data_IF_099219772941
#
_entry.id   IF_099219772941
#
_cell.length_a   1.000
_cell.length_b   1.000
_cell.length_c   1.000
_cell.angle_alpha   90.00
_cell.angle_beta   90.00
_cell.angle_gamma   90.00
#
_symmetry.space_group_name_H-M   'P 1'
#
loop_
_entity.id
_entity.type
_entity.pdbx_description
1 polymer ?
#
# COMPACT_ATOMS: atom_id res chain seq x y z
N UNK A 1 -18.48 23.77 3.36
CA UNK A 1 -19.44 22.50 3.71
C UNK A 1 -18.41 21.23 3.81
N UNK A 2 -18.41 20.98 5.14
CA UNK A 2 -17.37 19.99 5.97
C UNK A 2 -18.46 18.72 6.42
N UNK A 3 -18.57 17.70 5.83
CA UNK A 3 -19.60 16.63 6.13
C UNK A 3 -18.61 16.01 7.06
N UNK A 4 -19.22 15.12 8.51
CA UNK A 4 -19.00 14.10 9.24
C UNK A 4 -20.12 13.13 8.93
N UNK A 5 -19.61 12.25 8.59
CA UNK A 5 -20.40 10.76 8.16
C UNK A 5 -20.16 10.05 10.04
N UNK A 6 -21.15 9.57 10.58
CA UNK A 6 -20.83 8.86 11.81
C UNK A 6 -21.39 7.05 11.23
N UNK A 7 -20.90 5.92 11.95
CA UNK A 7 -21.35 5.14 11.15
C UNK A 7 -21.68 4.13 13.02
N UNK A 8 -22.83 3.43 13.32
CA UNK A 8 -22.83 2.68 14.53
C UNK A 8 -23.65 1.41 14.21
N UNK A 9 -23.30 0.76 14.87
CA UNK A 9 -24.12 -0.78 14.65
C UNK A 9 -23.88 -1.17 16.30
N UNK A 10 -25.18 -1.52 16.37
CA UNK A 10 -25.86 -2.10 17.89
C UNK A 10 -26.11 -3.28 17.88
N UNK A 11 -26.11 -3.67 18.98
CA UNK A 11 -26.18 -5.70 19.26
C UNK A 11 -27.67 -5.80 18.66
N UNK A 12 -28.28 -5.35 17.60
CA UNK A 12 -29.66 -6.08 16.66
C UNK A 12 -28.80 -6.27 15.47
N UNK A 13 -28.37 -5.92 15.13
CA UNK A 13 -26.74 -5.99 13.50
C UNK A 13 -27.57 -4.94 12.93
N UNK A 14 -27.98 -3.82 13.41
CA UNK A 14 -28.75 -2.13 12.60
C UNK A 14 -27.76 -1.58 12.75
N UNK A 15 -27.35 -1.09 11.21
CA UNK A 15 -25.98 -0.26 10.70
C UNK A 15 -26.76 1.34 10.77
N UNK A 16 -26.70 2.11 11.89
CA UNK A 16 -26.85 3.55 11.71
C UNK A 16 -26.01 4.28 10.89
N UNK A 17 -26.43 4.91 9.80
CA UNK A 17 -25.65 6.01 9.03
C UNK A 17 -26.09 7.16 9.64
N UNK A 18 -24.82 8.30 10.01
CA UNK A 18 -25.42 9.96 10.12
C UNK A 18 -24.54 10.85 9.22
N UNK A 19 -24.84 11.64 8.47
CA UNK A 19 -24.65 12.47 7.85
C UNK A 19 -24.65 14.03 8.57
N UNK A 20 -23.81 14.42 9.50
CA UNK A 20 -23.74 15.62 9.72
C UNK A 20 -23.43 16.88 8.72
N UNK A 21 -23.96 17.57 8.17
CA UNK A 21 -23.01 18.92 7.81
C UNK A 21 -22.57 20.04 9.08
N UNK A 22 -21.43 20.22 9.11
CA UNK A 22 -20.58 21.08 10.62
C UNK A 22 -21.18 22.68 10.03
N UNK A 23 -21.20 23.06 8.99
CA UNK A 23 -21.26 24.46 8.25
C UNK A 23 -22.90 24.91 8.62
N UNK A 24 -23.90 23.73 8.82
CA UNK A 24 -25.53 24.26 8.63
C UNK A 24 -26.04 23.45 9.70
N UNK A 25 -25.39 22.58 10.30
CA UNK A 25 -25.74 21.30 11.27
C UNK A 25 -27.06 20.58 11.39
N UNK A 26 -26.71 20.70 9.74
CA UNK A 26 -28.18 19.92 9.52
C UNK A 26 -27.46 18.66 9.66
N UNK A 27 -28.58 17.72 9.83
CA UNK A 27 -28.31 16.22 9.90
C UNK A 27 -29.43 14.77 9.19
N UNK A 28 -28.67 14.33 8.24
CA UNK A 28 -29.56 13.55 7.60
C UNK A 28 -28.80 11.80 8.49
N UNK A 29 -30.19 11.05 8.97
CA UNK A 29 -30.02 9.97 9.37
C UNK A 29 -30.74 8.89 8.58
N UNK A 30 -29.63 7.51 8.04
CA UNK A 30 -30.25 6.37 7.54
C UNK A 30 -30.04 5.40 8.80
N UNK A 31 -31.15 3.86 8.30
CA UNK A 31 -30.49 3.08 9.56
C UNK A 31 -30.81 1.94 8.83
N UNK A 32 -29.88 1.00 8.34
CA UNK A 32 -29.72 -0.17 7.05
C UNK A 32 -29.81 -1.04 8.36
N UNK A 33 -31.22 -2.04 8.43
CA UNK A 33 -31.68 -3.57 9.52
C UNK A 33 -31.11 -4.86 8.87
N UNK A 34 -30.35 -5.47 9.18
CA UNK A 34 -30.08 -6.71 8.74
C UNK A 34 -31.61 -7.49 8.75
N UNK A 35 -32.59 -7.07 8.01
CA UNK A 35 -33.70 -7.53 7.91
C UNK A 35 -33.35 -8.96 6.64
N UNK A 36 -34.15 -10.06 7.09
CA UNK A 36 -33.69 -11.16 6.32
C UNK A 36 -33.94 -11.23 4.38
N UNK A 37 -33.54 -10.17 3.64
CA UNK A 37 -34.38 -9.97 2.97
C UNK A 37 -33.27 -9.18 1.58
N UNK A 38 -32.08 -8.53 2.36
CA UNK A 38 -31.44 -7.72 1.36
C UNK A 38 -30.03 -8.80 0.52
N UNK A 39 -29.50 -9.38 0.93
CA UNK A 39 -28.51 -10.56 0.33
C UNK A 39 -28.72 -11.98 1.23
N UNK A 40 -29.13 -12.82 0.53
CA UNK A 40 -28.94 -14.02 1.40
C UNK A 40 -27.21 -14.87 1.89
N UNK A 41 -27.49 -15.22 2.46
CA UNK A 41 -25.95 -16.03 3.08
C UNK A 41 -25.31 -16.68 1.77
N UNK A 42 -25.99 -17.50 0.91
CA UNK A 42 -24.98 -17.70 0.07
C UNK A 42 -24.79 -16.20 -1.21
N UNK A 43 -25.46 -15.23 -1.44
CA UNK A 43 -25.25 -14.06 -1.88
C UNK A 43 -23.39 -13.38 -1.43
N UNK A 44 -23.74 -13.23 -0.10
CA UNK A 44 -22.86 -12.72 0.88
C UNK A 44 -20.86 -14.09 0.75
N UNK A 45 -21.37 -15.08 0.54
CA UNK A 45 -20.32 -16.06 0.26
C UNK A 45 -20.10 -15.92 -1.14
N UNK A 46 -20.63 -15.55 -1.72
CA UNK A 46 -20.61 -15.65 -2.89
C UNK A 46 -19.61 -14.36 -3.54
N UNK A 47 -20.35 -13.33 -2.67
CA UNK A 47 -19.72 -11.48 -2.83
C UNK A 47 -17.96 -12.19 -2.07
N UNK A 48 -17.64 -12.54 -1.13
CA UNK A 48 -16.66 -12.90 -0.20
C UNK A 48 -15.86 -13.65 -1.46
N UNK A 49 -15.94 -14.57 -1.88
CA UNK A 49 -15.16 -15.20 -2.39
C UNK A 49 -14.79 -14.89 -3.80
N UNK A 50 -15.56 -13.99 -4.11
CA UNK A 50 -15.34 -12.93 -5.76
C UNK A 50 -14.42 -12.03 -5.50
N UNK A 51 -14.74 -11.65 -4.27
CA UNK A 51 -13.33 -10.57 -3.71
C UNK A 51 -12.25 -11.44 -3.63
N UNK A 52 -12.27 -12.48 -2.90
CA UNK A 52 -10.71 -12.96 -2.74
C UNK A 52 -10.39 -13.37 -4.27
N UNK A 53 -11.16 -14.02 -5.15
CA UNK A 53 -10.73 -14.97 -6.34
C UNK A 53 -10.23 -13.51 -6.97
N UNK A 54 -10.76 -12.08 -7.39
CA UNK A 54 -10.26 -11.13 -7.79
C UNK A 54 -8.76 -10.22 -6.98
N UNK A 55 -8.98 -10.19 -5.74
CA UNK A 55 -7.68 -9.83 -5.36
C UNK A 55 -6.59 -11.03 -5.70
N UNK A 56 -6.67 -12.78 -5.76
CA UNK A 56 -5.47 -13.44 -6.31
C UNK A 56 -5.80 -12.89 -7.83
N UNK A 57 -6.37 -12.80 -8.58
CA UNK A 57 -6.62 -12.50 -9.97
C UNK A 57 -5.50 -11.22 -10.19
N UNK A 58 -5.69 -10.23 -9.35
CA UNK A 58 -5.46 -8.95 -9.56
C UNK A 58 -3.34 -9.34 -9.19
N UNK A 59 -3.16 -10.11 -7.89
CA UNK A 59 -2.03 -10.00 -7.47
C UNK A 59 -1.41 -11.08 -8.63
N UNK A 60 -1.74 -12.17 -9.34
CA UNK A 60 -1.21 -12.87 -10.37
C UNK A 60 -1.09 -12.00 -11.82
N UNK A 61 -1.98 -11.44 -12.02
CA UNK A 61 -2.18 -10.62 -13.40
C UNK A 61 -0.69 -9.66 -13.33
N UNK A 62 -0.23 -9.32 -11.62
CA UNK A 62 0.67 -7.68 -11.66
C UNK A 62 1.88 -8.54 -11.42
N UNK A 63 2.10 -9.85 -10.92
CA UNK A 63 2.91 -10.52 -11.23
C UNK A 63 3.63 -11.02 -12.29
N UNK A 64 2.76 -11.81 -12.96
CA UNK A 64 2.56 -12.05 -14.60
C UNK A 64 3.49 -10.40 -15.41
N UNK A 65 3.08 -9.60 -15.35
CA UNK A 65 3.43 -8.29 -16.22
C UNK A 65 4.76 -7.44 -15.67
N UNK A 66 5.16 -8.21 -14.00
CA UNK A 66 6.88 -7.26 -13.78
C UNK A 66 7.46 -8.78 -14.55
N UNK A 67 6.71 -9.91 -14.51
CA UNK A 67 8.17 -10.82 -14.72
C UNK A 67 8.15 -10.61 -15.98
N UNK A 68 6.96 -10.44 -17.28
CA UNK A 68 7.06 -10.21 -18.52
C UNK A 68 7.93 -8.96 -18.91
N UNK A 69 7.82 -7.97 -18.15
CA UNK A 69 8.61 -6.76 -18.12
C UNK A 69 9.80 -6.57 -18.27
N UNK A 70 10.08 -7.60 -17.33
CA UNK A 70 11.85 -7.64 -16.91
C UNK A 70 12.18 -8.77 -17.95
N UNK A 71 11.53 -9.97 -18.63
CA UNK A 71 11.86 -10.31 -19.68
C UNK A 71 12.54 -10.25 -20.78
N UNK A 72 11.68 -8.74 -21.41
CA UNK A 72 11.39 -8.36 -22.31
C UNK A 72 12.92 -7.37 -22.29
N UNK A 73 13.22 -6.54 -20.91
CA UNK A 73 14.28 -6.00 -20.59
C UNK A 73 15.32 -6.85 -20.92
N UNK A 74 15.68 -7.56 -20.35
CA UNK A 74 16.74 -8.95 -20.41
C UNK A 74 17.40 -8.80 -21.87
N UNK A 75 15.96 -9.64 -22.66
CA UNK A 75 16.22 -9.91 -24.37
C UNK A 75 16.40 -8.67 -24.69
N UNK A 76 15.93 -7.05 -24.40
CA UNK A 76 16.41 -6.05 -25.01
C UNK A 76 18.19 -5.57 -24.73
N UNK A 77 18.66 -6.01 -23.40
CA UNK A 77 20.28 -5.74 -22.61
C UNK A 77 21.09 -6.80 -23.49
N UNK A 78 20.31 -7.65 -23.98
CA UNK A 78 21.73 -8.92 -24.35
C UNK A 78 21.43 -8.42 -26.23
N UNK A 79 20.69 -7.68 -26.43
CA UNK A 79 20.83 -7.09 -27.88
C UNK A 79 21.49 -5.80 -28.14
N UNK A 80 21.52 -5.22 -27.10
CA UNK A 80 21.77 -3.63 -26.93
C UNK A 80 22.96 -3.10 -26.29
N UNK A 81 24.11 -4.55 -25.81
CA UNK A 81 24.75 -4.14 -24.90
C UNK A 81 25.92 -2.80 -25.26
N UNK A 82 25.81 -2.55 -26.77
CA UNK A 82 26.57 -1.14 -27.23
C UNK A 82 25.35 0.04 -27.23
N UNK A 83 24.19 0.53 -26.36
CA UNK A 83 23.21 1.02 -26.18
C UNK A 83 24.06 2.66 -25.73
N UNK A 84 23.26 3.46 -26.14
CA UNK A 84 23.55 4.33 -25.40
C UNK A 84 22.70 4.98 -24.00
N UNK A 85 23.66 5.66 -22.96
CA UNK A 85 22.83 6.19 -21.44
C UNK A 85 21.53 6.48 -22.15
N UNK A 86 20.97 6.83 -23.16
CA UNK A 86 19.56 7.97 -23.36
C UNK A 86 18.69 6.55 -23.15
N UNK A 87 18.95 5.89 -23.99
CA UNK A 87 18.45 4.67 -24.26
C UNK A 87 18.28 3.27 -23.54
N UNK A 88 19.45 3.04 -22.11
CA UNK A 88 18.98 2.46 -20.83
C UNK A 88 17.91 3.75 -20.01
N UNK A 89 18.35 4.84 -19.76
CA UNK A 89 17.41 5.54 -18.75
C UNK A 89 15.86 5.28 -19.74
N UNK A 90 15.60 5.75 -20.93
CA UNK A 90 14.44 5.24 -21.28
C UNK A 90 13.85 3.82 -20.77
N UNK A 91 14.53 2.62 -21.05
CA UNK A 91 14.15 1.51 -20.61
C UNK A 91 14.28 1.08 -19.08
N UNK A 92 15.00 1.93 -18.15
CA UNK A 92 14.64 1.58 -16.71
C UNK A 92 13.64 2.28 -16.40
N UNK A 93 12.97 4.02 -16.88
CA UNK A 93 11.76 4.34 -16.67
C UNK A 93 10.48 3.66 -17.34
N UNK A 94 10.71 2.62 -18.47
CA UNK A 94 9.36 1.93 -18.46
C UNK A 94 8.94 1.01 -17.45
N UNK A 95 10.52 0.34 -16.98
CA UNK A 95 10.47 -0.94 -15.90
C UNK A 95 9.54 -0.23 -14.55
N UNK A 96 10.02 0.98 -14.36
CA UNK A 96 9.85 1.93 -12.71
C UNK A 96 8.08 2.06 -12.84
N UNK A 97 7.86 2.35 -14.50
CA UNK A 97 6.30 2.72 -14.64
C UNK A 97 5.35 1.52 -14.67
N UNK A 98 6.15 0.38 -14.59
CA UNK A 98 5.28 -1.34 -14.60
C UNK A 98 5.55 -1.52 -12.81
N UNK A 99 6.79 -1.29 -12.34
CA UNK A 99 7.21 -1.81 -10.66
C UNK A 99 6.40 -0.77 -9.70
N UNK A 100 6.21 0.53 -10.14
CA UNK A 100 5.76 1.64 -9.02
C UNK A 100 4.71 1.31 -8.38
N UNK A 101 3.44 1.31 -9.04
CA UNK A 101 1.95 0.90 -8.60
C UNK A 101 2.01 -0.16 -8.26
N UNK A 102 2.83 -1.09 -8.43
CA UNK A 102 2.66 -2.56 -7.27
C UNK A 102 3.34 -2.40 -6.04
N UNK A 103 4.91 -1.85 -6.28
CA UNK A 103 5.32 -1.23 -4.83
C UNK A 103 4.11 -0.67 -3.38
N UNK A 104 3.88 0.55 -4.76
CA UNK A 104 2.92 1.38 -3.53
C UNK A 104 1.63 0.59 -3.07
N UNK A 105 0.93 -0.50 -3.96
CA UNK A 105 0.38 -1.15 -3.26
C UNK A 105 0.52 -2.42 -2.57
N UNK A 106 1.76 -2.50 -2.49
CA UNK A 106 2.39 -3.74 -1.43
C UNK A 106 3.00 -2.59 -0.14
N UNK A 107 3.46 -2.27 0.06
CA UNK A 107 3.51 -0.87 1.18
C UNK A 107 2.32 -0.78 1.56
N UNK A 108 1.35 0.02 0.80
CA UNK A 108 -0.05 0.24 1.26
C UNK A 108 -0.41 -1.30 2.03
N UNK A 109 -0.70 -2.37 1.33
CA UNK A 109 -0.99 -3.95 2.23
C UNK A 109 -0.17 -4.14 3.58
N UNK A 110 1.06 -4.21 3.21
CA UNK A 110 1.88 -4.16 4.78
C UNK A 110 1.58 -3.15 5.99
N UNK A 111 0.50 -1.52 5.87
CA UNK A 111 0.80 -1.01 6.79
C UNK A 111 -0.50 -1.54 7.66
N UNK A 112 -0.82 -2.57 7.28
CA UNK A 112 -2.41 -3.20 8.06
C UNK A 112 -1.69 -4.08 8.86
N UNK A 113 -0.72 -4.81 9.15
CA UNK A 113 -0.01 -5.80 10.26
C UNK A 113 1.48 -5.06 10.61
N UNK A 114 1.68 -4.06 11.39
CA UNK A 114 2.30 -3.56 12.46
C UNK A 114 2.11 -2.90 13.68
N UNK A 115 0.97 -3.53 14.49
CA UNK A 115 0.87 -2.80 15.69
C UNK A 115 1.92 -2.66 16.46
N UNK A 116 2.88 -1.77 16.88
CA UNK A 116 3.91 -1.52 18.04
C UNK A 116 5.40 -2.46 17.24
N UNK A 117 6.64 -1.93 17.47
CA UNK A 117 7.09 -0.42 18.67
C UNK A 117 8.37 -0.28 17.62
N UNK A 118 9.37 1.26 18.17
CA UNK A 118 8.98 1.59 19.36
C UNK A 118 9.59 3.33 18.50
N UNK A 119 8.72 4.19 19.49
CA UNK A 119 8.88 5.45 18.80
C UNK A 119 10.35 6.37 18.91
N UNK A 120 10.63 7.17 18.92
CA UNK A 120 11.81 8.00 19.12
C UNK A 120 12.27 8.21 20.20
N UNK A 121 13.78 8.08 20.78
CA UNK A 121 14.20 8.80 21.34
C UNK A 121 14.27 10.37 21.55
N UNK A 122 13.80 11.13 22.17
CA UNK A 122 14.26 12.68 22.14
C UNK A 122 15.09 12.83 23.58
N UNK A 123 16.18 13.29 23.88
CA UNK A 123 16.81 13.86 24.22
C UNK A 123 17.78 13.28 25.75
N UNK A 124 18.76 13.84 25.97
CA UNK A 124 19.36 14.26 26.92
C UNK A 124 20.28 13.39 28.50
N UNK A 125 21.69 13.61 28.04
CA UNK A 125 22.90 13.09 28.95
C UNK A 125 24.02 13.19 28.68
N UNK A 126 24.75 13.88 29.05
CA UNK A 126 26.32 14.42 28.73
C UNK A 126 27.50 13.10 28.86
N UNK A 127 28.85 13.35 28.50
CA UNK A 127 29.20 12.15 28.24
C UNK A 127 30.22 11.69 29.07
N UNK A 128 31.17 10.61 29.11
CA UNK A 128 32.59 10.44 29.07
C UNK A 128 33.35 10.27 28.01
N UNK A 129 34.55 11.57 28.25
CA UNK A 129 36.25 11.28 28.28
C UNK A 129 36.88 9.97 27.57
N UNK A 130 37.75 9.59 26.86
CA UNK A 130 38.58 8.81 26.84
C UNK A 130 39.32 8.23 25.23
N UNK A 131 40.20 8.25 24.80
CA UNK A 131 40.80 7.53 23.57
C UNK A 131 41.33 7.83 22.05
N UNK A 132 42.00 8.32 22.00
CA UNK A 132 42.67 8.84 21.17
C UNK A 132 42.74 7.66 20.19
N UNK A 133 43.16 7.32 18.90
CA UNK A 133 44.17 7.18 18.01
C UNK A 133 43.66 7.27 16.68
N UNK A 134 44.04 7.20 15.48
CA UNK A 134 44.35 7.84 14.18
C UNK A 134 43.84 6.37 13.45
N UNK A 135 42.93 6.87 12.56
CA UNK A 135 43.19 5.89 11.47
C UNK A 135 42.51 6.53 9.90
N UNK A 136 43.16 6.81 9.03
CA UNK A 136 41.98 7.33 7.67
C UNK A 136 41.44 6.31 7.16
N UNK A 137 40.47 6.62 5.93
CA UNK A 137 39.54 5.49 5.12
C UNK A 137 40.41 4.99 4.41
N UNK A 138 39.26 3.51 3.98
CA UNK A 138 39.98 2.80 2.75
C UNK A 138 38.84 3.32 1.76
N UNK A 139 39.52 3.95 0.70
CA UNK A 139 39.05 3.84 -0.46
C UNK A 139 38.20 2.34 -1.15
N UNK A 140 37.79 2.62 -2.37
CA UNK A 140 37.64 1.52 -2.86
C UNK A 140 37.87 0.44 -3.33
N UNK A 141 37.50 -0.71 -3.43
CA UNK A 141 38.13 -2.41 -4.52
C UNK A 141 37.32 -2.32 -5.71
N UNK A 142 38.11 -2.19 -6.68
CA UNK A 142 38.09 -2.77 -7.95
C UNK A 142 38.30 -4.66 -7.50
#
# INVERSE_FOLDING_TARGET
>A
MKIQVTFDINANDILSVSAIDKSTGKENKMTITNDKGHLSKEDIERMVQEAEKYKAEDKKQRDKKILDKCNEIINWLDKNQTAKKEEFEHRQKDLEKVCNPIITKLYQSADGMTGGRPGGFPGGGAPPSGGDSSRPPIEEVD
#
